data_IF_005208527748
#
_entry.id   IF_005208527748
#
_cell.length_a   1.000
_cell.length_b   1.000
_cell.length_c   1.000
_cell.angle_alpha   90.00
_cell.angle_beta   90.00
_cell.angle_gamma   90.00
#
_symmetry.space_group_name_H-M   'P 1'
#
loop_
_entity.id
_entity.type
_entity.pdbx_description
1 polymer ?
#
# COMPACT_ATOMS: atom_id res chain seq x y z
N UNK A 1 -6.49 -1.55 -10.29
CA UNK A 1 -6.31 -1.62 -9.16
C UNK A 1 -6.27 -2.24 -8.27
N UNK A 2 -4.67 -2.79 -7.93
CA UNK A 2 -4.85 -4.10 -6.71
C UNK A 2 -5.12 -3.50 -5.45
N UNK A 3 -6.19 -5.05 -4.81
CA UNK A 3 -6.50 -5.33 -3.46
C UNK A 3 -5.40 -5.75 -2.32
N UNK A 4 -5.03 -5.15 -1.69
CA UNK A 4 -4.16 -5.17 -0.79
C UNK A 4 -4.96 -6.18 0.53
N UNK A 5 -4.26 -7.07 0.77
CA UNK A 5 -5.04 -7.68 2.16
C UNK A 5 -4.27 -6.86 3.39
N UNK A 6 -5.39 -6.62 4.46
CA UNK A 6 -4.96 -5.78 5.51
C UNK A 6 -5.79 -6.26 6.50
N UNK A 7 -5.55 -6.79 7.37
CA UNK A 7 -6.34 -7.90 8.60
C UNK A 7 -5.75 -7.36 9.88
N UNK A 8 -5.28 -6.41 10.07
CA UNK A 8 -4.27 -5.84 11.20
C UNK A 8 -5.75 -5.47 12.22
N UNK A 9 -6.34 -4.47 11.28
CA UNK A 9 -7.72 -3.68 12.23
C UNK A 9 -8.68 -4.86 12.07
N UNK A 10 -9.11 -6.01 11.68
CA UNK A 10 -9.98 -7.12 11.28
C UNK A 10 -10.04 -7.89 10.55
N UNK A 11 -10.79 -9.04 10.09
CA UNK A 11 -10.63 -9.96 9.16
C UNK A 11 -11.90 -9.57 8.05
N UNK A 12 -11.10 -10.05 6.67
CA UNK A 12 -11.39 -9.44 6.06
C UNK A 12 -11.47 -8.61 5.00
N UNK A 13 -10.44 -7.71 5.76
CA UNK A 13 -9.97 -5.83 5.20
C UNK A 13 -9.22 -5.94 4.45
N UNK A 14 -9.35 -5.25 3.36
CA UNK A 14 -8.19 -4.62 2.14
C UNK A 14 -8.02 -3.42 1.86
N UNK A 15 -6.53 -2.90 1.34
CA UNK A 15 -6.55 -1.73 1.06
C UNK A 15 -6.60 -1.41 -0.34
N UNK A 16 -6.90 -0.71 -0.83
CA UNK A 16 -6.60 -0.13 -2.69
C UNK A 16 -6.72 1.24 -2.46
N UNK A 17 -6.28 1.76 -3.36
CA UNK A 17 -5.71 3.30 -3.96
C UNK A 17 -6.25 3.38 -5.65
N UNK A 18 -7.46 3.79 -5.81
CA UNK A 18 -8.05 4.18 -6.97
C UNK A 18 -7.65 6.21 -7.10
N UNK A 19 -7.58 6.41 -8.63
CA UNK A 19 -7.43 7.74 -8.57
C UNK A 19 -8.51 9.17 -7.72
N UNK A 20 -9.76 8.24 -7.55
CA UNK A 20 -10.57 9.32 -6.52
C UNK A 20 -10.16 9.20 -5.46
N UNK A 21 -9.77 8.52 -4.92
CA UNK A 21 -8.61 7.91 -3.54
C UNK A 21 -7.13 8.51 -3.86
N UNK A 22 -6.67 8.89 -4.60
CA UNK A 22 -5.58 9.41 -4.43
C UNK A 22 -5.58 10.93 -4.49
N UNK A 23 -6.56 11.76 -5.57
CA UNK A 23 -7.17 12.79 -5.52
C UNK A 23 -7.25 12.87 -3.60
N UNK A 24 -7.78 12.47 -3.16
CA UNK A 24 -8.36 12.55 -2.04
C UNK A 24 -7.21 12.79 -0.72
N UNK A 25 -5.80 11.65 -1.16
CA UNK A 25 -5.01 11.76 -0.26
C UNK A 25 -4.17 12.95 -0.74
N UNK A 26 -4.35 13.64 -2.09
CA UNK A 26 -3.44 14.87 -2.05
C UNK A 26 -4.07 16.39 -1.55
N UNK A 27 -5.33 15.87 -1.66
CA UNK A 27 -6.28 17.06 -0.84
C UNK A 27 -5.80 17.13 0.29
N UNK A 28 -6.17 16.75 1.21
CA UNK A 28 -5.73 15.78 2.85
C UNK A 28 -4.24 16.19 2.85
N UNK A 29 -3.29 15.97 2.59
CA UNK A 29 -2.08 15.87 2.75
C UNK A 29 -0.91 17.10 2.08
N UNK A 30 -1.45 17.43 1.13
CA UNK A 30 -1.23 18.72 0.32
C UNK A 30 0.03 18.02 -0.70
N UNK A 31 0.31 16.48 -0.66
CA UNK A 31 1.07 15.91 -1.18
C UNK A 31 0.67 14.87 -2.27
N UNK A 32 1.30 15.01 -3.45
CA UNK A 32 1.00 13.30 -4.35
C UNK A 32 1.53 12.30 -3.75
N UNK A 33 0.32 11.34 -3.87
CA UNK A 33 0.85 9.90 -3.27
C UNK A 33 2.09 9.24 -4.03
N UNK A 34 2.42 9.76 -4.80
CA UNK A 34 3.25 9.29 -5.49
C UNK A 34 5.30 9.71 -4.80
N UNK A 35 4.79 10.60 -4.21
CA UNK A 35 5.84 11.60 -3.94
C UNK A 35 6.02 11.29 -2.05
N UNK A 36 5.10 11.27 -1.37
CA UNK A 36 5.05 10.12 -0.28
C UNK A 36 5.55 9.23 0.27
N UNK A 37 5.77 8.23 -1.87
CA UNK A 37 6.15 6.82 -1.43
C UNK A 37 7.87 7.43 -1.57
N UNK A 38 8.05 8.03 -3.06
CA UNK A 38 9.43 7.71 -3.49
C UNK A 38 10.53 8.60 -2.20
N UNK A 39 9.76 9.82 -1.99
CA UNK A 39 10.65 10.89 -1.29
C UNK A 39 10.83 9.97 0.62
N UNK A 40 10.00 8.82 0.83
CA UNK A 40 9.91 8.32 1.99
C UNK A 40 9.08 9.43 3.30
N UNK A 41 8.53 10.47 2.60
CA UNK A 41 7.83 10.73 3.70
C UNK A 41 6.56 10.96 4.37
N UNK A 42 6.54 9.20 4.55
CA UNK A 42 5.53 8.50 5.27
C UNK A 42 5.40 8.63 6.66
N UNK A 43 5.01 9.71 7.28
CA UNK A 43 5.01 9.80 8.61
C UNK A 43 3.59 9.19 9.08
N UNK A 44 3.40 9.65 10.72
CA UNK A 44 1.89 9.10 10.91
C UNK A 44 0.13 9.68 10.47
N UNK A 45 1.04 10.86 10.49
CA UNK A 45 -0.35 11.77 10.04
C UNK A 45 -0.48 11.83 9.08
N UNK A 46 0.27 11.08 7.78
CA UNK A 46 -0.11 10.67 6.75
C UNK A 46 -0.23 9.55 6.49
N UNK A 47 -0.14 7.96 7.54
CA UNK A 47 -0.28 7.13 7.51
C UNK A 47 -1.51 7.19 7.67
N UNK A 48 -2.25 7.64 8.88
CA UNK A 48 -3.96 7.24 9.06
C UNK A 48 -4.56 8.39 8.31
N UNK A 49 -3.90 9.11 7.71
CA UNK A 49 -4.58 9.92 6.70
C UNK A 49 -4.78 8.63 5.55
N UNK A 50 -4.09 8.08 5.08
CA UNK A 50 -3.75 7.19 3.93
C UNK A 50 -5.20 5.84 4.42
N UNK A 51 -5.10 5.12 5.54
CA UNK A 51 -5.48 3.85 5.74
C UNK A 51 -7.21 4.83 5.80
N UNK A 52 -7.56 5.91 6.46
CA UNK A 52 -8.64 6.41 6.09
C UNK A 52 -9.38 6.38 5.32
N UNK A 53 -8.94 6.63 4.02
CA UNK A 53 -9.22 6.39 2.76
C UNK A 53 -9.21 5.15 2.05
N UNK A 54 -8.21 4.57 2.27
CA UNK A 54 -7.99 3.13 1.41
C UNK A 54 -8.51 2.27 2.14
N UNK A 55 -9.55 2.25 3.41
CA UNK A 55 -10.20 1.56 4.32
C UNK A 55 -11.53 1.44 4.53
N UNK A 56 -12.03 2.88 3.58
CA UNK A 56 -13.43 3.21 3.42
C UNK A 56 -14.60 2.67 3.15
N UNK A 57 -14.23 1.66 2.20
CA UNK A 57 -15.20 0.68 2.19
C UNK A 57 -15.40 -0.46 2.80
N UNK A 58 -14.60 -0.54 4.07
CA UNK A 58 -15.18 -1.41 5.64
C UNK A 58 -15.36 -0.85 6.46
N UNK A 59 -15.47 1.10 6.29
CA UNK A 59 -16.12 1.74 7.21
C UNK A 59 -15.39 3.43 7.35
N UNK A 60 -15.99 4.29 6.90
CA UNK A 60 -15.69 5.47 7.51
C UNK A 60 -15.12 6.22 8.72
N UNK A 61 -13.87 6.34 8.71
CA UNK A 61 -13.15 6.47 10.34
C UNK A 61 -12.18 7.82 10.03
N UNK A 62 -12.53 8.26 11.31
CA UNK A 62 -11.20 9.47 11.36
C UNK A 62 -9.86 9.18 11.04
N UNK A 63 -8.54 10.47 10.91
CA UNK A 63 -7.68 9.83 11.23
C UNK A 63 -7.37 9.21 12.44
N UNK A 64 -7.96 10.10 14.02
CA UNK A 64 -7.72 9.75 14.95
C UNK A 64 -7.96 8.57 15.66
N UNK A 65 -9.10 8.08 14.96
CA UNK A 65 -9.54 6.56 14.88
C UNK A 65 -8.35 5.46 14.85
N UNK A 66 -7.21 5.54 13.47
CA UNK A 66 -6.58 4.90 13.21
C UNK A 66 -5.32 4.90 14.28
N UNK A 67 -5.02 6.49 14.69
CA UNK A 67 -3.82 6.15 15.74
C UNK A 67 -3.92 5.52 17.22
N UNK A 68 -5.56 5.90 17.74
CA UNK A 68 -5.58 5.26 19.02
C UNK A 68 -5.72 3.53 18.61
N UNK A 69 -6.04 2.83 17.27
CA UNK A 69 -6.28 1.66 17.11
C UNK A 69 -5.00 1.09 16.73
N UNK A 70 -3.87 1.77 15.97
CA UNK A 70 -2.56 1.58 15.98
C UNK A 70 -1.75 1.33 17.30
N UNK A 71 -1.90 2.58 18.29
CA UNK A 71 -1.09 2.60 19.41
C UNK A 71 -1.95 1.22 20.36
N UNK A 72 -3.07 0.93 20.03
CA UNK A 72 -3.64 -0.04 20.80
C UNK A 72 -2.97 -1.73 20.36
N UNK A 73 -2.44 -1.74 19.23
CA UNK A 73 -2.24 -2.92 18.68
C UNK A 73 -0.60 -2.96 18.79
N UNK A 74 0.01 -1.86 18.94
CA UNK A 74 1.69 -1.50 19.57
C UNK A 74 1.55 -2.13 20.97
N UNK A 75 0.96 -1.37 21.62
CA UNK A 75 0.81 -1.97 23.39
C UNK A 75 0.27 -3.45 23.13
N UNK A 76 -0.12 -4.07 22.15
CA UNK A 76 -0.67 -5.57 22.17
C UNK A 76 0.89 -5.98 21.43
N UNK A 77 1.74 -6.01 21.09
CA UNK A 77 2.63 -6.15 20.57
C UNK A 77 3.47 -6.15 18.81
N UNK A 78 2.09 -5.64 18.19
CA UNK A 78 2.07 -5.59 17.06
C UNK A 78 3.61 -4.30 16.68
N UNK A 79 4.13 -4.95 15.27
CA UNK A 79 5.14 -3.78 15.03
C UNK A 79 4.75 -2.89 13.69
N UNK A 80 5.32 -1.74 13.79
CA UNK A 80 4.59 -0.40 12.46
C UNK A 80 4.58 -0.83 11.10
N UNK A 81 5.47 -1.84 10.72
CA UNK A 81 5.67 -2.28 9.84
C UNK A 81 4.41 -3.06 9.44
N UNK A 82 3.75 -3.70 10.02
CA UNK A 82 2.33 -4.47 9.72
C UNK A 82 1.48 -3.39 8.93
N UNK A 83 1.21 -1.91 9.76
CA UNK A 83 0.13 -0.71 8.75
C UNK A 83 0.94 -0.74 8.04
N UNK A 84 2.37 -0.19 8.11
CA UNK A 84 3.24 0.88 6.79
C UNK A 84 3.10 -0.20 5.55
N UNK A 85 3.96 -1.60 5.77
CA UNK A 85 4.01 -2.44 4.43
C UNK A 85 2.32 -2.36 3.95
N UNK A 86 1.80 -2.64 4.04
CA UNK A 86 0.35 -2.91 3.16
C UNK A 86 -0.46 -1.47 2.40
N UNK A 87 -0.13 -0.45 3.42
CA UNK A 87 0.00 1.24 2.86
C UNK A 87 1.02 1.60 1.59
N UNK A 88 2.22 0.90 1.53
CA UNK A 88 3.01 1.29 0.53
C UNK A 88 2.58 0.40 -0.83
N UNK A 89 2.49 -0.86 -0.31
CA UNK A 89 2.18 -2.23 -1.58
C UNK A 89 0.54 -1.48 -2.30
N UNK A 90 -0.23 -0.94 -1.66
CA UNK A 90 -1.90 -0.45 -2.25
C UNK A 90 -1.52 0.71 -2.69
N UNK A 91 -0.83 1.41 -2.29
CA UNK A 91 0.04 2.80 -3.22
C UNK A 91 0.79 2.45 -4.64
N UNK A 92 1.46 1.21 -4.39
CA UNK A 92 2.34 1.02 -5.40
C UNK A 92 1.45 0.10 -6.58
N UNK A 93 0.34 -0.84 -5.77
CA UNK A 93 -0.83 -1.48 -6.35
C UNK A 93 -2.07 -0.86 -7.38
N UNK A 94 -1.75 0.66 -7.13
CA UNK A 94 -2.41 1.75 -7.95
C UNK A 94 -1.79 1.80 -9.70
N UNK A 95 -0.74 1.74 -9.52
CA UNK A 95 -0.03 2.22 -10.70
C UNK A 95 0.50 3.46 -10.41
N UNK A 96 -0.05 4.00 -9.74
CA UNK A 96 0.95 5.69 -10.19
C UNK A 96 1.79 5.94 -9.72
N UNK A 97 3.08 5.17 -9.04
CA UNK A 97 4.26 4.82 -9.05
C UNK A 97 5.19 4.48 -10.74
N UNK A 98 4.75 3.92 -11.69
CA UNK A 98 4.85 3.59 -12.46
C UNK A 98 4.88 1.63 -12.59
N UNK A 99 5.26 1.18 -13.86
CA UNK A 99 5.15 -0.53 -14.09
C UNK A 99 6.46 -0.84 -13.22
N UNK A 100 7.59 -0.13 -13.14
CA UNK A 100 9.15 -0.83 -12.68
C UNK A 100 8.72 -0.94 -11.10
N UNK A 101 8.20 0.21 -10.61
CA UNK A 101 7.37 0.28 -8.88
C UNK A 101 6.74 -0.98 -8.92
N UNK A 102 5.80 -1.10 -9.71
CA UNK A 102 4.69 -1.91 -9.58
C UNK A 102 5.52 -3.46 -9.94
N UNK A 103 6.24 -3.97 -10.44
CA UNK A 103 6.99 -5.33 -10.62
C UNK A 103 7.97 -5.45 -9.70
N UNK A 104 8.81 -4.30 -9.27
CA UNK A 104 9.36 -4.49 -8.20
C UNK A 104 9.03 -5.19 -6.73
N UNK A 105 7.51 -4.34 -6.22
CA UNK A 105 6.32 -4.97 -5.42
C UNK A 105 5.73 -6.20 -5.52
N UNK A 106 5.48 -6.58 -6.75
CA UNK A 106 4.77 -7.52 -7.14
C UNK A 106 5.32 -8.60 -8.30
N UNK A 107 6.66 -8.70 -8.32
CA UNK A 107 7.67 -9.44 -8.76
C UNK A 107 7.00 -10.62 -9.36
N UNK A 108 6.68 -11.20 -9.20
CA UNK A 108 4.96 -12.42 -9.02
C UNK A 108 4.29 -12.40 -10.22
N UNK A 109 3.66 -10.78 -11.18
CA UNK A 109 3.22 -9.79 -11.63
C UNK A 109 4.37 -10.02 -12.83
N UNK A 110 4.92 -10.03 -13.34
CA UNK A 110 5.79 -9.46 -14.13
C UNK A 110 5.90 -10.33 -15.35
N UNK A 111 5.31 -10.02 -16.39
CA UNK A 111 5.27 -10.75 -17.48
C UNK A 111 6.67 -10.91 -18.27
N UNK A 112 8.04 -10.34 -17.97
CA UNK A 112 9.56 -10.69 -18.19
C UNK A 112 10.10 -11.54 -17.72
N UNK A 113 9.57 -12.41 -16.35
CA UNK A 113 10.53 -13.02 -15.46
C UNK A 113 9.99 -14.75 -15.90
N UNK A 114 8.65 -14.84 -16.77
CA UNK A 114 8.45 -16.09 -16.86
C UNK A 114 9.22 -16.71 -18.18
N UNK A 115 10.01 -15.80 -18.85
CA UNK A 115 10.40 -15.95 -20.16
C UNK A 115 11.76 -16.51 -19.75
N UNK A 116 12.49 -16.43 -18.69
CA UNK A 116 13.96 -16.58 -18.29
C UNK A 116 14.44 -18.07 -17.99
N UNK A 117 13.42 -19.22 -17.65
CA UNK A 117 13.28 -20.29 -17.09
C UNK A 117 13.40 -21.46 -18.32
N UNK A 118 13.79 -21.05 -19.48
CA UNK A 118 12.91 -21.80 -20.74
C UNK A 118 14.16 -22.22 -22.08
N UNK A 119 15.79 -21.45 -21.81
CA UNK A 119 16.78 -22.13 -22.68
C UNK A 119 17.94 -22.11 -22.13
N UNK A 120 18.25 -23.18 -22.08
CA UNK A 120 19.22 -24.46 -21.66
C UNK A 120 19.21 -25.25 -23.14
N UNK A 121 20.35 -24.02 -24.12
CA UNK A 121 20.98 -25.01 -25.40
C UNK A 121 21.80 -25.67 -24.95
N UNK A 122 21.41 -27.03 -25.79
CA UNK A 122 22.51 -28.50 -25.83
C UNK A 122 23.34 -27.57 -26.82
N UNK A 123 24.62 -27.91 -25.98
CA UNK A 123 25.60 -27.77 -26.59
C UNK A 123 26.01 -28.60 -28.08
N UNK A 124 26.30 -28.65 -28.97
CA UNK A 124 27.17 -29.49 -30.02
C UNK A 124 28.51 -30.88 -29.65
#
# INVERSE_FOLDING_TARGET
MKKIDFEVFGPGQYLYFDIGRLIQVENITGKSAGDIIRNQELNLGILTALLSIGLRQHGIKNPQWYATKMQELIDQGHEMEEFVQPVVKAIAGSGILGKEVYYAIFPEEDPGKEQGKGKAKPKN
#
